data_IF_957415426438
#
_entry.id   IF_957415426438
#
_cell.length_a   1.000
_cell.length_b   1.000
_cell.length_c   1.000
_cell.angle_alpha   90.00
_cell.angle_beta   90.00
_cell.angle_gamma   90.00
#
_symmetry.space_group_name_H-M   'P 1'
#
loop_
_entity.id
_entity.type
_entity.pdbx_description
1 polymer ?
#
# COMPACT_ATOMS: atom_id res chain seq x y z
N UNK A 1 3.13 -0.50 21.00
CA UNK A 1 4.50 -0.65 20.22
C UNK A 1 4.72 -1.50 18.96
N UNK A 2 4.16 -2.74 19.27
CA UNK A 2 4.58 -3.42 17.97
C UNK A 2 3.77 -2.81 16.20
N UNK A 3 1.98 -2.91 16.35
CA UNK A 3 1.42 -2.63 15.78
C UNK A 3 1.83 -0.61 15.22
N UNK A 4 2.40 0.16 15.86
CA UNK A 4 3.24 1.46 15.58
C UNK A 4 4.35 1.02 14.40
N UNK A 5 4.70 -0.27 14.64
CA UNK A 5 6.33 -0.17 13.96
C UNK A 5 6.11 -0.89 12.78
N UNK A 6 4.93 -1.97 12.21
CA UNK A 6 4.08 -2.64 11.03
C UNK A 6 3.20 -1.26 10.50
N UNK A 7 2.71 -0.53 11.52
CA UNK A 7 2.13 0.71 10.16
C UNK A 7 3.04 1.35 9.83
N UNK A 8 3.93 2.36 10.24
CA UNK A 8 4.87 3.05 9.63
C UNK A 8 5.89 1.91 8.62
N UNK A 9 6.18 0.83 8.57
CA UNK A 9 6.31 0.11 7.45
C UNK A 9 5.27 0.15 6.28
N UNK A 10 4.50 -0.46 6.48
CA UNK A 10 3.24 -0.25 5.44
C UNK A 10 2.82 1.21 4.76
N UNK A 11 2.98 1.77 5.80
CA UNK A 11 2.63 3.37 5.26
C UNK A 11 4.15 3.60 4.50
N UNK A 12 4.89 3.17 5.06
CA UNK A 12 6.08 4.13 3.95
C UNK A 12 6.56 3.44 3.03
N UNK A 13 6.05 2.31 2.94
CA UNK A 13 5.82 1.08 1.67
C UNK A 13 4.85 1.73 0.56
N UNK A 14 3.72 2.03 1.14
CA UNK A 14 2.53 2.63 0.25
C UNK A 14 2.82 4.09 -0.29
N UNK A 15 3.60 4.85 0.28
CA UNK A 15 3.94 6.23 -0.13
C UNK A 15 5.24 6.18 -0.95
N UNK A 16 6.22 5.64 -0.57
CA UNK A 16 7.33 4.81 -1.52
C UNK A 16 6.72 4.18 -3.03
N UNK A 17 5.34 3.40 -3.19
CA UNK A 17 5.06 2.66 -4.16
C UNK A 17 4.54 3.51 -5.01
N UNK A 18 3.32 4.57 -4.39
CA UNK A 18 2.68 6.20 -4.91
C UNK A 18 3.45 7.17 -5.30
N UNK A 19 4.96 6.86 -4.72
CA UNK A 19 6.17 8.07 -5.72
C UNK A 19 6.29 7.08 -6.97
N UNK A 20 6.82 5.75 -7.19
CA UNK A 20 7.37 5.12 -8.06
C UNK A 20 6.26 4.75 -8.98
N UNK A 21 4.88 5.20 -9.26
CA UNK A 21 3.73 5.30 -9.77
C UNK A 21 3.72 6.05 -10.88
N UNK A 22 4.01 7.34 -10.11
CA UNK A 22 4.20 8.62 -11.07
C UNK A 22 5.44 8.86 -11.51
N UNK A 23 6.21 8.27 -11.06
CA UNK A 23 8.07 8.61 -11.71
C UNK A 23 8.37 7.19 -12.72
N UNK A 24 7.36 6.11 -12.70
CA UNK A 24 7.48 5.39 -13.68
C UNK A 24 7.56 5.66 -15.07
N UNK A 25 8.60 6.00 -15.91
CA UNK A 25 7.91 6.03 -17.24
C UNK A 25 7.32 4.79 -18.08
N UNK A 26 7.40 3.81 -17.98
CA UNK A 26 6.61 2.46 -18.59
C UNK A 26 5.16 2.50 -17.93
N UNK A 27 4.33 2.67 -19.10
CA UNK A 27 3.34 1.92 -17.64
C UNK A 27 3.07 1.09 -17.11
N UNK A 28 3.60 -0.09 -17.76
CA UNK A 28 3.72 -1.55 -16.90
C UNK A 28 4.38 -1.54 -15.64
N UNK A 29 5.46 -0.67 -15.40
CA UNK A 29 5.90 -1.19 -14.33
C UNK A 29 4.86 0.13 -13.54
N UNK A 30 4.62 1.13 -13.77
CA UNK A 30 3.81 1.92 -12.90
C UNK A 30 2.81 0.89 -12.43
N UNK A 31 1.67 0.34 -13.06
CA UNK A 31 0.79 -0.57 -12.71
C UNK A 31 1.31 -1.28 -11.64
N UNK A 32 2.47 -2.08 -11.64
CA UNK A 32 3.06 -3.08 -10.88
C UNK A 32 3.58 -1.99 -9.14
N UNK A 33 3.83 -0.99 -9.70
CA UNK A 33 3.83 -0.32 -8.35
C UNK A 33 2.54 0.24 -7.76
N UNK A 34 1.80 0.30 -8.46
CA UNK A 34 -0.14 0.99 -8.24
C UNK A 34 -0.47 -0.61 -7.12
N UNK A 35 -0.31 -1.57 -8.04
CA UNK A 35 -0.94 -3.37 -7.36
C UNK A 35 -0.60 -2.87 -5.86
N UNK A 36 1.34 -2.75 -5.77
CA UNK A 36 1.44 -2.98 -4.17
C UNK A 36 0.91 -1.81 -3.38
N UNK A 37 1.33 -0.51 -4.14
CA UNK A 37 0.46 0.63 -3.15
C UNK A 37 -1.32 0.06 -3.04
N UNK A 38 -1.68 -0.61 -3.49
CA UNK A 38 -2.96 -0.99 -3.06
C UNK A 38 -3.25 -2.09 -1.52
N UNK A 39 -2.31 -3.28 -2.15
CA UNK A 39 -1.70 -4.43 -1.17
C UNK A 39 -1.32 -3.73 0.29
N UNK A 40 -0.58 -2.86 -0.04
CA UNK A 40 0.06 -2.04 1.59
C UNK A 40 -1.76 -1.41 1.96
N UNK A 41 -2.19 -0.93 1.04
CA UNK A 41 -3.21 -0.32 1.78
C UNK A 41 -4.33 -1.16 2.57
N UNK A 42 -4.61 -2.19 2.06
CA UNK A 42 -5.12 -2.94 2.68
C UNK A 42 -4.48 -3.52 3.61
N UNK A 43 -3.21 -3.88 4.01
CA UNK A 43 -2.48 -4.26 5.27
C UNK A 43 -2.93 -3.10 6.62
N UNK A 44 -2.57 -2.21 5.57
CA UNK A 44 -3.10 -0.60 6.71
C UNK A 44 -4.37 -0.74 7.40
N UNK A 45 -5.62 -0.90 6.38
CA UNK A 45 -6.64 -1.05 6.97
C UNK A 45 -7.41 -2.32 7.73
N UNK A 46 -6.19 -3.33 7.44
CA UNK A 46 -6.78 -4.53 8.92
C UNK A 46 -6.02 -4.06 9.93
N UNK A 47 -4.54 -3.35 10.20
CA UNK A 47 -4.60 -2.96 11.32
C UNK A 47 -5.44 -2.00 11.89
N UNK A 48 -6.30 -1.37 11.02
CA UNK A 48 -7.41 -0.53 11.72
C UNK A 48 -8.52 -1.32 11.96
N UNK A 49 -8.59 -2.36 12.09
CA UNK A 49 -9.39 -3.14 11.99
C UNK A 49 -11.18 -2.93 10.74
N UNK A 50 -10.39 -2.61 10.03
CA UNK A 50 -11.53 -2.05 8.49
C UNK A 50 -11.33 -3.43 7.79
N UNK A 51 -11.61 -4.78 7.44
CA UNK A 51 -11.47 -5.99 7.76
C UNK A 51 -11.90 -5.90 6.03
N UNK A 52 -13.18 -5.41 5.67
CA UNK A 52 -14.38 -5.40 4.88
C UNK A 52 -13.92 -4.57 3.66
N UNK A 53 -12.66 -3.46 4.14
CA UNK A 53 -12.60 -2.35 3.26
C UNK A 53 -11.32 -3.00 2.73
N UNK A 54 -10.14 -3.66 3.42
CA UNK A 54 -9.32 -4.27 2.96
C UNK A 54 -9.59 -5.33 1.92
N UNK A 55 -10.37 -6.01 2.16
CA UNK A 55 -11.15 -7.09 1.08
C UNK A 55 -11.37 -6.43 -0.01
N UNK A 56 -12.52 -5.22 -0.05
CA UNK A 56 -12.76 -4.58 -1.23
C UNK A 56 -11.76 -3.71 -1.78
N UNK A 57 -10.84 -3.70 -1.39
CA UNK A 57 -9.49 -2.40 -2.10
C UNK A 57 -9.19 -3.13 -3.22
N UNK A 58 -8.41 -4.99 -2.60
CA UNK A 58 -7.74 -5.99 -3.87
C UNK A 58 -8.72 -6.17 -4.88
#
# INVERSE_FOLDING_TARGET
MFTALIFYMFSGIAVASGVMVISSRNPVHSVLWLILAFFNAAGLFLLLGAEFLAMVLV
#
